data_IF_003139930321
#
_entry.id   IF_003139930321
#
_cell.length_a   1.000
_cell.length_b   1.000
_cell.length_c   1.000
_cell.angle_alpha   90.00
_cell.angle_beta   90.00
_cell.angle_gamma   90.00
#
_symmetry.space_group_name_H-M   'P 1'
#
loop_
_entity.id
_entity.type
_entity.pdbx_description
1 polymer ?
#
# COMPACT_ATOMS: atom_id res chain seq x y z
N UNK A 1 -12.38 8.70 14.79
CA UNK A 1 -12.19 9.32 13.20
C UNK A 1 -10.81 8.93 12.54
N UNK A 2 -10.25 8.41 11.70
CA UNK A 2 -9.07 8.52 11.22
C UNK A 2 -8.62 9.14 9.89
N UNK A 3 -7.79 9.87 9.69
CA UNK A 3 -7.70 10.54 8.33
C UNK A 3 -6.35 9.46 7.66
N UNK A 4 -6.99 9.36 6.10
CA UNK A 4 -5.69 8.74 5.21
C UNK A 4 -5.63 9.61 4.03
N UNK A 5 -4.19 9.69 3.63
CA UNK A 5 -3.60 10.61 2.95
C UNK A 5 -4.42 9.67 1.41
N UNK A 6 -4.11 10.25 0.27
CA UNK A 6 -4.32 9.61 -1.17
C UNK A 6 -2.81 10.29 -1.74
N UNK A 7 -2.09 9.60 -1.35
CA UNK A 7 -0.64 10.10 -2.27
C UNK A 7 0.39 9.29 -1.33
N UNK A 8 1.10 9.42 -2.83
CA UNK A 8 3.31 8.61 -2.52
C UNK A 8 4.14 10.11 -2.08
N UNK A 9 3.72 11.29 -2.53
CA UNK A 9 4.22 12.50 -2.35
C UNK A 9 4.54 12.68 -0.43
N UNK A 10 6.32 11.99 -0.38
CA UNK A 10 6.75 12.22 0.44
C UNK A 10 6.99 13.59 1.17
N UNK A 11 6.74 14.63 0.17
CA UNK A 11 7.09 16.16 1.17
C UNK A 11 5.13 16.61 1.60
N UNK A 12 4.45 15.99 1.31
CA UNK A 12 3.26 16.31 1.88
C UNK A 12 3.13 15.14 2.76
N UNK A 13 3.59 13.91 2.78
CA UNK A 13 3.39 13.28 4.13
C UNK A 13 4.38 13.91 5.34
N UNK A 14 5.28 14.36 4.91
CA UNK A 14 5.88 15.03 6.33
C UNK A 14 5.68 16.51 6.53
N UNK A 15 4.85 16.83 5.64
CA UNK A 15 4.27 18.20 6.33
C UNK A 15 3.00 17.96 6.69
N UNK A 16 2.38 17.05 6.68
CA UNK A 16 0.91 16.72 7.66
C UNK A 16 1.17 15.62 8.10
N UNK A 17 2.00 15.13 8.43
CA UNK A 17 2.21 13.40 9.22
C UNK A 17 1.04 13.78 10.62
N UNK A 18 1.32 14.75 11.10
CA UNK A 18 0.90 15.49 12.98
C UNK A 18 -0.89 14.65 12.68
N UNK A 19 -1.22 14.73 11.09
CA UNK A 19 -2.82 14.78 11.47
C UNK A 19 -3.43 13.23 10.45
N UNK A 20 -2.11 12.48 9.71
CA UNK A 20 -2.23 11.60 9.25
C UNK A 20 -2.24 10.20 9.83
N UNK A 21 -3.62 9.46 9.85
CA UNK A 21 -3.60 8.32 10.35
C UNK A 21 -2.94 6.70 9.44
N UNK A 22 -2.87 7.30 8.08
CA UNK A 22 -2.04 6.43 7.23
C UNK A 22 -2.18 6.46 6.06
N UNK A 23 -1.96 6.03 5.11
CA UNK A 23 -1.62 6.66 3.64
C UNK A 23 -2.04 5.27 2.69
N UNK A 24 -2.88 5.66 1.77
CA UNK A 24 -3.47 4.55 0.41
C UNK A 24 -2.86 5.61 -0.65
N UNK A 25 -2.24 3.96 -1.21
CA UNK A 25 -1.73 4.37 -2.41
C UNK A 25 -2.36 3.18 -3.64
N UNK A 26 -2.24 3.56 -5.21
CA UNK A 26 -2.67 2.40 -6.16
C UNK A 26 -0.98 2.76 -7.27
N UNK A 27 -1.06 1.86 -8.03
CA UNK A 27 -0.15 1.70 -9.30
C UNK A 27 0.56 3.44 -9.63
N UNK A 28 -0.99 3.84 -10.11
CA UNK A 28 -1.31 4.99 -10.88
C UNK A 28 -0.32 6.34 -9.98
N UNK A 29 -0.73 6.41 -8.73
CA UNK A 29 -0.24 7.56 -7.64
C UNK A 29 1.22 7.11 -7.51
N UNK A 30 1.34 6.23 -7.28
CA UNK A 30 3.03 5.26 -7.41
C UNK A 30 3.57 5.76 -8.66
N UNK A 31 3.39 5.74 -9.58
CA UNK A 31 4.39 5.61 -10.48
C UNK A 31 4.26 7.25 -11.14
N UNK A 32 3.94 8.05 -10.53
CA UNK A 32 3.66 9.80 -11.01
C UNK A 32 4.73 10.24 -10.04
N UNK A 33 5.73 9.14 -8.69
CA UNK A 33 6.51 9.99 -8.23
C UNK A 33 7.96 8.88 -9.17
N UNK A 34 7.76 8.74 -10.19
CA UNK A 34 8.78 8.17 -10.59
C UNK A 34 10.40 8.04 -10.27
N UNK A 35 9.78 6.95 -8.67
CA UNK A 35 11.12 6.12 -7.90
C UNK A 35 10.88 4.92 -7.81
N UNK A 36 11.96 4.40 -7.50
CA UNK A 36 11.89 2.82 -7.22
C UNK A 36 11.05 2.30 -6.47
N UNK A 37 9.74 1.57 -6.21
CA UNK A 37 9.01 1.55 -5.34
C UNK A 37 9.24 0.86 -4.00
N UNK A 38 10.08 0.21 -3.79
CA UNK A 38 10.59 -0.15 -2.69
C UNK A 38 11.41 1.25 -1.94
N UNK A 39 11.97 1.65 -2.27
CA UNK A 39 12.57 3.03 -1.70
C UNK A 39 11.19 3.89 -1.16
N UNK A 40 10.15 4.03 -1.91
CA UNK A 40 9.51 5.11 -1.84
C UNK A 40 8.29 4.84 -0.96
N UNK A 41 7.74 3.65 -0.79
CA UNK A 41 7.20 2.59 0.68
C UNK A 41 7.59 2.83 1.50
N UNK A 42 9.19 2.58 1.75
CA UNK A 42 10.26 2.47 2.99
C UNK A 42 10.10 3.94 3.16
N UNK A 43 10.20 5.08 2.50
CA UNK A 43 10.29 6.12 2.99
C UNK A 43 8.98 6.51 3.42
N UNK A 44 7.99 6.14 2.69
CA UNK A 44 6.09 6.31 3.38
C UNK A 44 5.85 6.26 4.89
N UNK A 45 6.52 4.80 4.87
CA UNK A 45 6.74 4.15 5.79
C UNK A 45 7.58 5.15 7.83
N UNK A 46 8.46 5.37 6.91
CA UNK A 46 9.35 5.61 7.89
C UNK A 46 9.09 7.12 8.38
N UNK A 47 7.85 7.72 7.58
CA UNK A 47 7.20 8.97 7.80
C UNK A 47 5.52 9.01 8.54
N UNK A 48 4.49 8.08 8.05
CA UNK A 48 3.42 7.56 9.04
C UNK A 48 3.96 6.32 9.59
N UNK A 49 3.36 6.44 11.31
CA UNK A 49 3.59 5.39 11.81
C UNK A 49 2.03 4.76 11.63
N UNK A 50 1.14 4.35 10.84
CA UNK A 50 0.19 3.84 10.67
C UNK A 50 -0.23 2.84 9.24
N UNK A 51 -0.90 2.17 9.19
CA UNK A 51 -1.46 1.74 7.77
C UNK A 51 -1.30 2.39 6.33
N UNK A 52 -0.12 1.50 5.57
CA UNK A 52 -0.14 1.95 3.96
C UNK A 52 -0.40 0.99 3.04
N UNK A 53 -1.62 1.52 2.87
CA UNK A 53 -2.37 0.67 1.85
C UNK A 53 -1.28 0.57 0.07
N UNK A 54 -1.20 -0.61 0.14
CA UNK A 54 -0.11 -0.58 -1.54
C UNK A 54 -1.32 -1.44 -2.24
N UNK A 55 -1.22 -1.44 -3.71
CA UNK A 55 -2.02 -2.48 -4.72
C UNK A 55 -1.71 -3.39 -4.84
N UNK A 56 -2.16 -4.97 -5.22
CA UNK A 56 -1.65 -6.00 -5.93
C UNK A 56 -2.09 -5.60 -7.31
N UNK A 57 -0.83 -5.92 -8.24
CA UNK A 57 -1.55 -6.01 -9.61
C UNK A 57 -2.16 -7.39 -10.55
N UNK A 58 -1.54 -8.08 -10.22
CA UNK A 58 -2.17 -9.61 -10.38
C UNK A 58 -3.55 -9.65 -10.37
N UNK A 59 -3.92 -10.86 -11.12
CA UNK A 59 -5.69 -11.27 -11.84
C UNK A 59 -5.91 -12.44 -11.07
N UNK A 60 -5.07 -13.49 -10.68
CA UNK A 60 -5.29 -14.89 -10.42
C UNK A 60 -5.02 -14.76 -8.88
N UNK A 61 -5.71 -15.42 -7.97
CA UNK A 61 -5.73 -15.73 -6.68
C UNK A 61 -4.35 -15.99 -6.33
N UNK A 62 -3.85 -17.53 -7.16
CA UNK A 62 -2.24 -17.65 -5.93
C UNK A 62 -1.89 -16.71 -6.56
N UNK A 63 -1.29 -15.84 -7.63
CA UNK A 63 -0.77 -14.84 -7.95
C UNK A 63 -0.46 -13.56 -6.77
N UNK A 64 -2.19 -13.70 -6.86
CA UNK A 64 -2.24 -12.37 -5.91
C UNK A 64 -1.84 -13.10 -4.39
N UNK A 65 -1.74 -13.68 -3.90
CA UNK A 65 -1.59 -14.33 -2.65
C UNK A 65 0.19 -14.30 -2.58
N UNK A 66 1.07 -14.79 -3.39
CA UNK A 66 1.98 -14.35 -3.93
C UNK A 66 2.80 -12.93 -3.86
N UNK A 67 1.75 -12.00 -4.43
CA UNK A 67 2.75 -10.46 -4.68
C UNK A 67 1.90 -9.81 -3.21
N UNK A 68 0.87 -10.47 -2.74
CA UNK A 68 0.75 -9.67 -0.93
C UNK A 68 1.82 -10.34 -0.10
N UNK A 69 2.26 -11.38 -0.07
CA UNK A 69 3.45 -11.73 0.53
C UNK A 69 4.80 -10.77 0.30
N UNK A 70 5.30 -10.77 -0.55
CA UNK A 70 6.41 -10.00 -1.29
C UNK A 70 6.02 -8.37 -0.67
N UNK A 71 4.78 -8.18 -0.99
CA UNK A 71 4.14 -7.01 -0.58
C UNK A 71 4.42 -6.54 1.13
N UNK A 72 4.19 -7.50 1.81
CA UNK A 72 3.69 -7.52 3.39
C UNK A 72 5.01 -7.42 3.89
N UNK A 73 6.20 -8.19 3.28
CA UNK A 73 7.69 -8.37 3.81
C UNK A 73 8.53 -7.47 3.41
N UNK A 74 7.74 -6.17 2.85
CA UNK A 74 8.74 -4.65 2.67
C UNK A 74 8.51 -3.91 4.40
N UNK A 75 7.32 -3.98 4.48
CA UNK A 75 7.35 -3.24 6.01
C UNK A 75 5.72 -3.58 7.09
N UNK A 76 6.16 -4.13 8.39
CA UNK A 76 4.56 -4.71 9.20
C UNK A 76 3.12 -3.74 9.09
N UNK A 77 3.62 -2.24 8.15
CA UNK A 77 2.38 -1.54 8.14
C UNK A 77 1.91 -1.59 6.92
N UNK A 78 2.33 -2.34 6.11
CA UNK A 78 1.91 -2.78 5.06
C UNK A 78 0.46 -3.58 5.14
N UNK A 79 -0.37 -2.61 4.05
CA UNK A 79 -1.86 -3.47 3.61
C UNK A 79 -2.07 -3.91 2.43
N UNK A 80 -2.88 -4.98 1.86
CA UNK A 80 -2.30 -5.19 0.95
C UNK A 80 -3.98 -5.02 0.38
N UNK A 81 -3.59 -4.14 -0.75
CA UNK A 81 -5.38 -3.19 -1.10
C UNK A 81 -5.73 -4.51 -2.80
N UNK A 82 -6.65 -5.44 -2.54
CA UNK A 82 -6.53 -6.25 -3.57
C UNK A 82 -8.50 -5.89 -4.09
N UNK A 83 -8.13 -5.86 -5.27
CA UNK A 83 -9.33 -5.27 -6.43
C UNK A 83 -10.70 -6.25 -6.11
N UNK A 84 -11.56 -5.91 -5.98
CA UNK A 84 -12.78 -6.54 -5.74
C UNK A 84 -13.39 -7.19 -6.87
N UNK A 85 -12.64 -8.53 -7.15
CA UNK A 85 -13.01 -9.60 -8.14
C UNK A 85 -13.69 -10.72 -7.29
N UNK A 86 -13.79 -11.65 -8.55
CA UNK A 86 -14.27 -13.29 -8.05
C UNK A 86 -12.73 -13.38 -7.08
N UNK A 87 -11.64 -13.54 -7.84
CA UNK A 87 -10.23 -14.00 -7.64
C UNK A 87 -9.53 -13.37 -6.40
N UNK A 88 -9.88 -12.03 -6.35
CA UNK A 88 -9.61 -11.24 -5.19
C UNK A 88 -10.06 -11.70 -3.94
N UNK A 89 -11.34 -11.94 -3.71
CA UNK A 89 -12.18 -12.37 -2.94
C UNK A 89 -11.56 -13.92 -2.24
N UNK A 90 -11.06 -14.52 -3.75
CA UNK A 90 -10.03 -15.97 -2.72
C UNK A 90 -9.34 -15.75 -2.56
N UNK A 91 -8.07 -14.63 -2.90
CA UNK A 91 -7.15 -14.23 -2.34
C UNK A 91 -7.37 -13.63 -1.10
N UNK A 92 -7.95 -12.85 -0.78
CA UNK A 92 -8.37 -12.59 0.67
C UNK A 92 -9.05 -13.17 1.26
N UNK A 93 -9.61 -14.22 1.18
CA UNK A 93 -10.08 -15.74 1.67
C UNK A 93 -8.71 -16.34 2.32
N UNK A 94 -7.80 -16.31 1.65
CA UNK A 94 -6.47 -17.03 1.86
C UNK A 94 -5.37 -16.45 2.98
N UNK A 95 -5.41 -15.10 2.65
CA UNK A 95 -4.64 -14.01 3.33
C UNK A 95 -5.26 -13.87 4.67
N UNK A 96 -6.49 -14.00 5.16
CA UNK A 96 -7.24 -13.81 6.33
C UNK A 96 -6.96 -14.35 7.12
#
# INVERSE_FOLDING_TARGET
MKIFADTADVNFLRRFAFIIDGVTTNPTIIAREKRPFNELVQEICSIIDGPISVEAVSKEAPAIVEEALRLTAVHENIVVKIAMTEEGLKAVSELA
#
